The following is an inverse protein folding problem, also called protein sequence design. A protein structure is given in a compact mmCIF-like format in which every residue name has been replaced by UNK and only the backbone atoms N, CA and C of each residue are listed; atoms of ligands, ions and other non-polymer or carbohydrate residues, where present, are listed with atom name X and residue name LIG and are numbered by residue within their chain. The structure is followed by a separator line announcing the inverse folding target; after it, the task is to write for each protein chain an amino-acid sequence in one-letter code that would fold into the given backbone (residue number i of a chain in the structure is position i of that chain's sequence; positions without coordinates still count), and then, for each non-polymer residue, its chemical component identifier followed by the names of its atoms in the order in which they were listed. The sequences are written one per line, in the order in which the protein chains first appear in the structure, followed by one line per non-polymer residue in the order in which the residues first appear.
data_IF_334308025208
#
_entry.id   IF_334308025208
#
_cell.length_a   1.000
_cell.length_b   1.000
_cell.length_c   1.000
_cell.angle_alpha   90.00
_cell.angle_beta   90.00
_cell.angle_gamma   90.00
#
_symmetry.space_group_name_H-M   'P 1'
#
loop_
_entity.id
_entity.type
_entity.pdbx_description
1 polymer ?
#
# COMPACT_ATOMS: atom_id res chain seq x y z
N UNK A 1 -33.41 -0.30 4.56
CA UNK A 1 -32.50 0.26 5.40
C UNK A 1 -30.80 -1.14 5.79
N UNK A 2 -31.43 -2.56 5.64
CA UNK A 2 -30.24 -3.42 5.25
C UNK A 2 -29.06 -3.25 4.22
N UNK A 3 -29.30 -2.54 3.29
CA UNK A 3 -28.30 -2.29 2.50
C UNK A 3 -27.36 -1.44 2.93
N UNK A 4 -27.53 -0.48 3.68
CA UNK A 4 -26.87 0.30 4.37
C UNK A 4 -26.06 -0.09 5.23
N UNK A 5 -26.42 -1.26 6.07
CA UNK A 5 -25.61 -2.04 7.06
C UNK A 5 -24.88 -2.77 6.27
N UNK A 6 -25.17 -3.32 5.53
CA UNK A 6 -24.06 -5.01 4.95
C UNK A 6 -23.10 -4.13 3.79
N UNK A 7 -23.32 -2.39 3.63
CA UNK A 7 -22.76 -1.59 2.91
C UNK A 7 -21.34 -1.05 3.88
N UNK A 8 -21.87 -0.72 5.08
CA UNK A 8 -21.04 -0.58 6.16
C UNK A 8 -20.09 -1.68 6.96
N UNK A 9 -20.94 -2.99 6.76
CA UNK A 9 -19.97 -4.44 7.61
C UNK A 9 -19.50 -4.76 6.34
N UNK A 10 -19.77 -4.98 5.08
CA UNK A 10 -18.57 -4.85 4.05
C UNK A 10 -17.73 -3.92 3.72
N UNK A 11 -17.46 -2.66 4.41
CA UNK A 11 -16.48 -1.70 4.01
C UNK A 11 -15.25 -2.47 5.31
N UNK A 12 -15.76 -2.81 6.29
CA UNK A 12 -14.86 -3.64 7.73
C UNK A 12 -14.68 -4.60 7.44
N UNK A 13 -14.78 -5.59 6.50
CA UNK A 13 -14.02 -6.50 6.25
C UNK A 13 -13.67 -6.52 4.20
N UNK A 14 -12.99 -5.54 4.06
CA UNK A 14 -12.32 -5.59 2.74
C UNK A 14 -11.12 -5.98 2.76
N UNK A 15 -11.03 -7.75 3.01
CA UNK A 15 -9.25 -8.20 2.62
C UNK A 15 -8.86 -7.44 1.69
N UNK A 16 -7.65 -7.17 1.70
CA UNK A 16 -6.27 -6.65 0.68
C UNK A 16 -7.14 -7.40 -0.42
N UNK A 17 -6.75 -6.75 -1.65
CA UNK A 17 -7.21 -7.17 -2.70
C UNK A 17 -5.98 -6.66 -3.26
N UNK A 18 -5.33 -8.02 -3.88
CA UNK A 18 -4.18 -7.73 -4.71
C UNK A 18 -4.60 -6.81 -6.29
N UNK A 19 -5.18 -7.35 -6.89
CA UNK A 19 -6.09 -6.76 -8.32
C UNK A 19 -6.61 -5.48 -8.32
N UNK A 20 -7.04 -5.07 -7.11
CA UNK A 20 -7.42 -3.66 -6.82
C UNK A 20 -6.64 -2.89 -6.87
N UNK A 21 -5.73 -3.90 -5.87
CA UNK A 21 -4.28 -2.25 -5.51
C UNK A 21 -3.47 -2.03 -6.38
N UNK A 22 -3.75 -2.75 -7.61
CA UNK A 22 -2.93 -3.14 -8.61
C UNK A 22 -3.39 -1.95 -10.17
N UNK A 23 -4.38 -2.17 -10.17
CA UNK A 23 -5.78 -1.46 -11.24
C UNK A 23 -5.87 -0.26 -10.60
N UNK A 24 -6.04 0.53 -9.71
CA UNK A 24 -7.17 1.02 -8.77
C UNK A 24 -5.89 2.06 -7.82
N UNK A 25 -5.11 2.75 -8.57
CA UNK A 25 -4.09 3.37 -7.09
C UNK A 25 -4.80 4.69 -6.22
N UNK A 26 -6.41 5.27 -6.57
CA UNK A 26 -6.97 6.01 -5.59
C UNK A 26 -7.93 5.14 -4.72
N UNK A 27 -7.67 4.25 -4.84
CA UNK A 27 -8.69 2.82 -3.77
C UNK A 27 -7.42 2.25 -2.97
N UNK A 28 -6.53 2.59 -2.96
CA UNK A 28 -5.16 2.14 -1.88
C UNK A 28 -5.21 2.06 -0.66
N UNK A 29 -5.95 3.91 -0.58
CA UNK A 29 -5.47 4.19 0.88
C UNK A 29 -6.99 3.24 1.42
N UNK A 30 -8.06 2.84 1.09
CA UNK A 30 -8.76 1.82 1.89
C UNK A 30 -8.48 0.13 2.02
N UNK A 31 -7.22 0.01 1.51
CA UNK A 31 -6.64 -1.30 1.29
C UNK A 31 -5.74 -1.44 2.35
N UNK A 32 -4.57 0.10 2.71
CA UNK A 32 -3.45 0.16 3.49
C UNK A 32 -3.94 -0.09 5.14
N UNK A 33 -5.08 -0.28 5.69
CA UNK A 33 -4.94 -0.71 7.00
C UNK A 33 -5.19 -2.10 7.25
N UNK A 34 -5.38 -2.97 6.13
CA UNK A 34 -4.99 -4.87 6.33
C UNK A 34 -3.55 -4.86 5.90
N UNK A 35 -2.94 -4.30 4.55
CA UNK A 35 -1.63 -4.41 4.26
C UNK A 35 -0.64 -4.36 5.81
N UNK A 36 -0.94 -3.01 6.71
CA UNK A 36 -0.34 -3.01 7.70
C UNK A 36 -0.83 -3.88 8.83
N UNK A 37 -1.63 -3.94 9.15
CA UNK A 37 -2.18 -5.01 10.67
C UNK A 37 -2.00 -6.46 9.96
N UNK A 38 -1.79 -6.97 8.95
CA UNK A 38 -0.95 -8.27 8.90
C UNK A 38 0.32 -8.51 8.29
N UNK A 39 0.98 -7.19 8.43
CA UNK A 39 2.90 -7.06 7.73
C UNK A 39 2.45 -7.46 6.48
N UNK A 40 1.71 -7.41 5.47
CA UNK A 40 1.59 -8.52 4.40
C UNK A 40 3.13 -8.30 3.46
N UNK A 41 3.81 -7.28 3.78
CA UNK A 41 4.98 -6.94 2.81
C UNK A 41 6.16 -8.08 3.75
N UNK A 42 6.46 -7.63 5.36
CA UNK A 42 7.37 -8.42 5.58
C UNK A 42 7.87 -9.52 5.62
N UNK A 43 8.91 -10.19 5.59
CA UNK A 43 9.82 -11.38 4.90
C UNK A 43 9.09 -11.83 3.26
N UNK A 44 8.97 -11.02 2.20
CA UNK A 44 8.72 -11.12 1.31
C UNK A 44 10.07 -10.00 0.56
N UNK A 45 10.55 -11.80 -0.45
CA UNK A 45 11.52 -10.87 -1.55
C UNK A 45 10.44 -9.88 -2.62
N UNK A 46 11.85 -9.25 -3.12
CA UNK A 46 11.50 -8.43 -4.34
C UNK A 46 10.56 -8.60 -5.21
N UNK A 47 10.50 -9.95 -5.58
CA UNK A 47 9.23 -10.13 -6.98
C UNK A 47 8.04 -10.73 -6.41
N UNK A 48 7.67 -11.17 -4.91
CA UNK A 48 6.69 -11.68 -4.24
C UNK A 48 5.91 -10.23 -4.03
N UNK A 49 6.68 -9.11 -3.75
CA UNK A 49 6.20 -7.32 -3.70
C UNK A 49 5.85 -7.04 -4.72
N UNK A 50 6.43 -7.88 -5.59
CA UNK A 50 5.71 -7.15 -7.48
C UNK A 50 4.97 -7.44 -7.60
N UNK A 51 4.81 -8.96 -7.54
CA UNK A 51 3.35 -10.54 -7.76
C UNK A 51 1.96 -9.30 -6.57
N UNK A 52 2.72 -8.99 -5.44
CA UNK A 52 1.75 -8.22 -4.28
C UNK A 52 1.11 -7.15 -4.54
N UNK A 53 2.40 -6.00 -4.95
CA UNK A 53 1.76 -4.71 -5.31
C UNK A 53 1.66 -4.01 -6.46
N UNK A 54 2.63 -4.98 -7.02
CA UNK A 54 2.81 -4.32 -8.84
C UNK A 54 4.05 -3.65 -8.95
N UNK A 55 3.96 -2.81 -10.12
CA UNK A 55 5.48 -2.68 -10.80
C UNK A 55 5.32 -0.94 -10.54
N UNK A 56 3.68 -0.31 -10.01
CA UNK A 56 4.04 0.99 -9.87
C UNK A 56 5.02 1.66 -8.91
N UNK A 57 6.00 1.42 -8.62
CA UNK A 57 6.86 1.70 -7.18
C UNK A 57 7.80 3.03 -7.65
N UNK A 58 8.26 3.68 -6.72
CA UNK A 58 9.44 4.57 -6.40
C UNK A 58 10.56 3.47 -5.70
N UNK A 59 11.61 3.98 -6.68
CA UNK A 59 12.72 3.21 -6.19
C UNK A 59 13.60 4.11 -5.57
N UNK A 60 14.25 4.39 -4.53
CA UNK A 60 15.21 4.96 -3.86
C UNK A 60 17.07 4.46 -3.59
N UNK A 61 18.37 5.37 -3.84
CA UNK A 61 19.03 5.44 -4.02
C UNK A 61 19.84 4.20 -2.88
N UNK A 62 18.79 4.37 -1.78
CA UNK A 62 18.94 3.35 -0.60
C UNK A 62 18.47 1.68 -0.82
N UNK A 63 17.85 1.64 -1.77
CA UNK A 63 17.01 0.07 -2.33
C UNK A 63 15.80 -0.18 -1.31
N UNK A 64 15.46 0.88 -1.13
CA UNK A 64 14.05 1.00 -0.86
C UNK A 64 12.55 1.20 -1.59
N UNK A 65 11.87 0.83 -1.12
CA UNK A 65 10.20 1.31 -2.56
C UNK A 65 9.66 1.42 -2.02
N UNK A 66 8.71 2.53 -2.16
CA UNK A 66 7.73 2.91 -2.01
C UNK A 66 6.25 2.70 -3.13
N UNK A 67 4.92 2.98 -2.29
CA UNK A 67 3.97 2.85 -3.45
C UNK A 67 3.18 4.24 -2.90
N UNK A 68 2.73 5.00 -3.57
CA UNK A 68 1.93 5.96 -3.70
C UNK A 68 0.36 5.08 -3.16
N UNK A 69 -0.05 5.89 -1.73
CA UNK A 69 -1.67 5.25 -1.56
C UNK A 69 -2.61 6.29 -1.18
N UNK A 70 -2.54 7.37 -1.01
CA UNK A 70 -3.07 8.63 -1.44
C UNK A 70 -2.92 10.00 -2.32
N UNK A 71 -3.49 10.51 -2.80
CA UNK A 71 -3.00 11.96 -3.72
C UNK A 71 -3.97 13.13 -3.08
N UNK A 72 -3.22 14.51 -3.52
CA UNK A 72 -3.68 15.44 -3.31
C UNK A 72 -4.88 15.57 -3.94
N UNK A 73 -5.51 16.82 -4.39
CA UNK A 73 -6.68 17.14 -5.29
C UNK A 73 -5.89 17.28 -6.91
N UNK A 74 -4.10 18.23 -6.78
CA UNK A 74 -3.50 18.43 -8.02
C UNK A 74 -2.95 17.29 -8.79
N UNK A 75 -3.57 15.56 -8.09
CA UNK A 75 -2.98 13.99 -8.32
C UNK A 75 -1.39 14.06 -7.66
N UNK A 76 -0.89 15.11 -6.77
CA UNK A 76 0.33 14.70 -6.61
C UNK A 76 0.03 13.57 -5.05
N UNK A 77 0.92 12.62 -5.08
CA UNK A 77 1.04 11.34 -3.69
C UNK A 77 1.13 12.59 -2.44
N UNK A 78 0.06 12.26 -1.91
CA UNK A 78 0.19 12.87 -0.59
C UNK A 78 0.67 12.19 0.46
N UNK A 79 0.22 10.51 0.43
CA UNK A 79 1.26 9.43 1.38
C UNK A 79 1.44 8.16 0.49
N UNK A 80 2.68 7.52 0.97
CA UNK A 80 3.36 6.43 0.48
C UNK A 80 3.35 5.06 1.54
N UNK A 81 3.19 4.32 1.21
CA UNK A 81 3.65 2.90 1.72
C UNK A 81 4.94 2.79 1.26
N UNK A 82 6.11 2.81 2.39
CA UNK A 82 7.09 2.46 2.31
C UNK A 82 7.80 1.25 2.67
N UNK A 83 8.42 0.10 1.94
CA UNK A 83 9.19 -1.00 2.35
C UNK A 83 10.41 -0.80 2.25
N UNK A 84 11.45 -1.15 3.59
CA UNK A 84 12.33 -1.31 3.96
C UNK A 84 13.08 -2.79 3.73
N UNK A 85 14.17 -2.96 2.80
CA UNK A 85 15.14 -4.36 2.45
C UNK A 85 15.66 -4.70 3.09
N UNK A 86 16.37 -5.76 3.25
CA UNK A 86 17.84 -5.89 4.25
C UNK A 86 18.63 -6.39 3.02
N UNK A 87 19.99 -6.46 3.15
CA UNK A 87 20.75 -6.85 2.51
C UNK A 87 20.28 -8.47 1.50
N UNK A 88 19.66 -9.34 1.92
CA UNK A 88 18.89 -10.44 1.08
C UNK A 88 17.76 -9.76 0.26
N UNK A 89 17.52 -8.45 -0.25
CA UNK A 89 16.20 -7.91 -0.98
C UNK A 89 15.17 -8.29 -0.35
N UNK A 90 15.02 -8.99 1.17
CA UNK A 90 13.67 -9.09 2.00
C UNK A 90 13.20 -8.24 2.86
N UNK A 91 12.12 -7.89 2.69
CA UNK A 91 11.57 -6.14 3.40
C UNK A 91 11.33 -6.88 4.95
N UNK A 92 12.12 -6.17 5.96
CA UNK A 92 12.15 -6.13 7.16
C UNK A 92 10.71 -5.30 7.78
N UNK A 93 10.70 -4.21 7.22
CA UNK A 93 9.59 -3.35 7.60
C UNK A 93 9.44 -2.62 6.89
N UNK A 94 7.90 -2.02 7.05
CA UNK A 94 7.07 -1.00 6.35
C UNK A 94 6.90 0.46 7.28
N UNK A 95 6.84 1.38 6.72
CA UNK A 95 5.91 2.75 7.03
C UNK A 95 5.41 3.44 6.10
N UNK A 96 4.20 4.37 7.21
CA UNK A 96 3.14 5.47 6.56
C UNK A 96 4.58 6.57 6.63
N UNK A 97 4.59 7.31 4.83
CA UNK A 97 5.34 8.65 4.96
C UNK A 97 4.27 8.99 4.04
N UNK A 98 4.55 10.75 4.61
CA UNK A 98 3.11 11.89 4.38
C UNK A 98 4.56 13.02 3.84
N UNK A 99 3.94 13.62 2.43
CA UNK A 99 4.37 14.69 2.08
C UNK A 99 3.84 15.93 2.66
N UNK A 100 4.50 16.55 3.46
CA UNK A 100 4.16 17.87 3.89
C UNK A 100 3.92 19.07 2.62
N UNK A 101 2.78 19.37 1.88
CA UNK A 101 2.95 20.82 1.50
C UNK A 101 3.07 22.11 1.99
N UNK A 102 3.92 22.84 2.02
CA UNK A 102 4.36 24.11 2.53
C UNK A 102 3.11 25.26 2.25
#
# INVERSE_FOLDING_TARGET
MLNKIIAYFNLRYKTFDSGVWKSHPEKRKNLIQDVLRQNMAVGKNQEQILMLFGNERRIYSNGSWSYPISFFRDGNPKKFLHLYFNNMNVVTHMRIKFIIKN
#
